data_IF_167595276770
#
_entry.id   IF_167595276770
#
_cell.length_a   1.000
_cell.length_b   1.000
_cell.length_c   1.000
_cell.angle_alpha   90.00
_cell.angle_beta   90.00
_cell.angle_gamma   90.00
#
_symmetry.space_group_name_H-M   'P 1'
#
loop_
_entity.id
_entity.type
_entity.pdbx_description
1 polymer ?
#
# COMPACT_ATOMS: atom_id res chain seq x y z
N UNK A 1 -1.20 -15.40 -2.14
CA UNK A 1 -2.24 -15.27 -1.04
C UNK A 1 -2.47 -13.94 -1.51
N UNK A 2 -3.41 -13.69 -2.27
CA UNK A 2 -3.50 -12.22 -2.49
C UNK A 2 -4.60 -11.43 -1.40
N UNK A 3 -3.83 -10.56 -0.26
CA UNK A 3 -4.10 -9.86 0.71
C UNK A 3 -5.22 -9.13 0.32
N UNK A 4 -6.50 -9.13 0.62
CA UNK A 4 -7.66 -8.87 0.46
C UNK A 4 -8.26 -8.10 1.46
N UNK A 5 -7.15 -7.05 1.99
CA UNK A 5 -7.10 -5.75 2.95
C UNK A 5 -7.37 -4.74 1.89
N UNK A 6 -8.17 -3.72 1.59
CA UNK A 6 -7.75 -2.44 1.00
C UNK A 6 -7.94 -1.30 1.97
N UNK A 7 -7.44 -1.71 3.97
CA UNK A 7 -7.21 -0.77 5.04
C UNK A 7 -6.22 -0.75 4.61
N UNK A 8 -5.54 0.62 4.08
CA UNK A 8 -4.08 1.14 4.37
C UNK A 8 -4.13 1.70 5.68
N UNK A 9 -3.01 0.47 6.54
CA UNK A 9 -2.71 0.82 7.50
C UNK A 9 -1.45 2.02 8.11
N UNK A 10 -1.22 2.32 7.53
CA UNK A 10 0.05 3.44 7.39
C UNK A 10 -0.63 5.27 7.31
N UNK A 11 -1.64 5.03 6.63
CA UNK A 11 -2.57 6.42 6.00
C UNK A 11 -3.95 5.93 7.16
N UNK A 12 -4.01 5.29 7.75
CA UNK A 12 -5.34 4.88 8.79
C UNK A 12 -6.76 5.27 7.50
N UNK A 13 -6.50 5.17 6.05
CA UNK A 13 -7.58 4.90 5.71
C UNK A 13 -8.00 4.12 4.67
N UNK A 14 -9.20 3.59 4.78
CA UNK A 14 -9.73 2.34 3.77
C UNK A 14 -10.00 2.74 1.94
N UNK A 15 -9.13 2.32 1.06
CA UNK A 15 -9.70 2.21 -0.24
C UNK A 15 -10.45 1.15 -0.76
N UNK A 16 -11.69 2.13 -1.21
CA UNK A 16 -12.82 1.17 -1.80
C UNK A 16 -12.39 1.29 -3.38
N UNK A 17 -12.64 -0.28 -3.95
CA UNK A 17 -12.69 -0.36 -5.06
C UNK A 17 -13.80 -0.80 -5.28
N UNK A 18 -14.25 -0.31 -7.23
CA UNK A 18 -15.67 -0.24 -7.74
C UNK A 18 -15.76 -2.34 -8.17
N UNK A 19 -16.49 -2.43 -7.22
CA UNK A 19 -16.83 -3.93 -7.93
C UNK A 19 -18.03 -3.43 -8.67
N UNK A 20 -17.56 -4.35 -10.34
CA UNK A 20 -19.11 -4.21 -11.16
C UNK A 20 -19.49 -5.61 -11.98
N UNK A 21 -20.62 -5.42 -11.72
CA UNK A 21 -21.75 -6.80 -12.39
C UNK A 21 -20.88 -8.50 -11.36
N UNK A 22 -21.15 -8.29 -10.06
CA UNK A 22 -20.61 -9.41 -9.58
C UNK A 22 -22.48 -10.45 -9.36
N UNK A 23 -22.16 -11.28 -10.00
CA UNK A 23 -23.41 -12.27 -10.46
C UNK A 23 -24.10 -12.85 -9.35
N UNK A 24 -25.06 -12.75 -9.09
CA UNK A 24 -25.50 -14.15 -8.20
C UNK A 24 -27.04 -14.68 -8.86
N UNK A 25 -27.55 -15.76 -7.78
CA UNK A 25 -28.75 -16.09 -7.85
C UNK A 25 -29.69 -16.07 -6.58
N UNK A 26 -30.72 -15.74 -6.95
CA UNK A 26 -31.33 -15.59 -5.41
C UNK A 26 -32.06 -16.99 -4.84
N UNK A 27 -31.60 -17.34 -3.67
CA UNK A 27 -32.06 -18.49 -3.52
C UNK A 27 -33.44 -18.80 -3.51
N UNK A 28 -33.90 -20.04 -3.81
CA UNK A 28 -35.32 -20.50 -3.91
C UNK A 28 -35.69 -21.16 -2.86
N UNK A 29 -35.00 -20.62 -1.33
CA UNK A 29 -35.47 -20.66 -0.24
C UNK A 29 -35.48 -19.99 0.38
N UNK A 30 -35.65 -19.74 1.77
CA UNK A 30 -35.89 -18.55 2.76
C UNK A 30 -34.85 -19.22 3.37
N UNK A 31 -33.72 -17.91 3.36
CA UNK A 31 -33.93 -16.37 3.90
C UNK A 31 -33.59 -15.37 2.60
N UNK A 32 -33.81 -16.07 1.65
CA UNK A 32 -33.90 -15.36 0.41
C UNK A 32 -32.82 -13.90 0.22
N UNK A 33 -31.99 -14.50 0.93
CA UNK A 33 -30.65 -13.61 0.99
C UNK A 33 -29.49 -14.23 0.13
N UNK A 34 -28.60 -13.13 -0.04
CA UNK A 34 -27.08 -13.46 -0.23
C UNK A 34 -26.45 -12.58 -0.27
N UNK A 35 -25.18 -12.94 -0.47
CA UNK A 35 -23.79 -12.88 0.83
C UNK A 35 -22.91 -12.05 -0.71
N UNK A 36 -22.45 -10.70 -0.58
CA UNK A 36 -21.46 -10.23 -1.27
C UNK A 36 -19.87 -10.58 -1.20
N UNK A 37 -19.56 -10.90 -2.12
CA UNK A 37 -17.63 -11.00 -2.42
C UNK A 37 -16.98 -9.92 -1.60
N UNK A 38 -17.67 -8.82 -0.92
CA UNK A 38 -16.99 -7.59 -0.51
C UNK A 38 -17.77 -7.13 0.90
N UNK A 39 -17.21 -6.01 2.13
CA UNK A 39 -18.07 -5.36 2.15
C UNK A 39 -18.57 -4.37 1.63
N UNK A 40 -19.80 -3.81 1.28
CA UNK A 40 -20.00 -2.80 0.46
C UNK A 40 -19.64 -1.55 1.44
N UNK A 41 -19.53 -0.39 1.33
CA UNK A 41 -19.23 1.15 1.69
C UNK A 41 -20.35 1.19 2.48
N UNK A 42 -20.64 1.91 3.60
CA UNK A 42 -21.30 2.36 3.99
C UNK A 42 -21.84 4.19 3.53
N UNK A 43 -22.57 4.27 2.54
CA UNK A 43 -22.58 5.63 2.28
C UNK A 43 -24.26 6.11 1.86
N UNK A 44 -24.65 7.14 1.90
CA UNK A 44 -25.86 7.98 1.92
C UNK A 44 -25.45 8.99 1.14
N UNK A 45 -26.18 8.80 -0.14
CA UNK A 45 -26.78 7.56 -0.67
C UNK A 45 -26.02 6.78 -1.15
N UNK A 46 -26.03 4.80 -0.88
CA UNK A 46 -25.39 4.25 -1.38
C UNK A 46 -24.86 3.98 -3.08
N UNK A 47 -23.51 3.28 -2.51
CA UNK A 47 -23.44 3.24 -4.29
C UNK A 47 -23.29 2.32 -5.02
N UNK A 48 -24.44 1.31 -4.37
CA UNK A 48 -25.01 -0.34 -4.70
C UNK A 48 -25.90 -0.07 -5.77
N UNK A 49 -26.02 -0.67 -7.34
CA UNK A 49 -26.94 -0.62 -7.98
C UNK A 49 -27.39 -2.32 -8.22
N UNK A 50 -28.28 -2.42 -8.81
CA UNK A 50 -28.46 -3.77 -9.16
C UNK A 50 -29.40 -4.10 -10.20
N UNK A 51 -29.01 -5.05 -11.22
CA UNK A 51 -29.73 -5.47 -12.03
C UNK A 51 -30.27 -7.29 -12.40
N UNK A 52 -31.58 -7.31 -12.77
CA UNK A 52 -32.12 -8.59 -13.49
C UNK A 52 -30.79 -8.88 -14.36
N UNK A 53 -30.11 -10.28 -14.72
CA UNK A 53 -29.56 -10.99 -15.22
C UNK A 53 -30.33 -11.94 -16.22
N UNK A 54 -30.39 -11.84 -17.43
CA UNK A 54 -31.40 -13.44 -18.30
C UNK A 54 -30.00 -13.59 -19.21
N UNK A 55 -29.80 -14.73 -19.97
CA UNK A 55 -29.41 -15.04 -21.04
C UNK A 55 -30.16 -15.00 -22.39
N UNK A 56 -29.35 -14.95 -23.51
CA UNK A 56 -30.24 -15.29 -24.88
C UNK A 56 -30.04 -16.63 -25.17
N UNK A 57 -31.46 -17.33 -25.53
CA UNK A 57 -31.73 -18.46 -25.50
C UNK A 57 -31.21 -19.12 -26.93
N UNK A 58 -31.11 -18.27 -27.98
CA UNK A 58 -30.78 -18.69 -29.11
C UNK A 58 -29.83 -16.77 -29.71
N UNK A 59 -28.55 -17.15 -30.65
CA UNK A 59 -28.06 -16.65 -31.21
C UNK A 59 -28.74 -15.37 -31.76
N UNK A 60 -28.08 -14.03 -31.99
CA UNK A 60 -28.76 -12.83 -32.87
C UNK A 60 -27.71 -12.45 -33.94
N UNK A 61 -28.04 -13.25 -34.85
CA UNK A 61 -27.14 -13.24 -36.23
C UNK A 61 -27.17 -12.49 -37.36
N UNK A 62 -28.02 -11.20 -36.86
CA UNK A 62 -27.94 -10.06 -37.83
C UNK A 62 -28.13 -9.12 -37.25
N UNK A 63 -27.19 -7.55 -37.88
CA UNK A 63 -27.66 -5.97 -36.90
C UNK A 63 -28.93 -5.69 -36.88
N UNK A 64 -29.47 -5.93 -37.98
CA UNK A 64 -31.16 -5.76 -38.31
C UNK A 64 -32.09 -6.73 -37.58
N UNK A 65 -31.74 -7.89 -36.90
CA UNK A 65 -32.99 -8.60 -36.22
C UNK A 65 -33.67 -7.49 -35.07
N UNK A 66 -34.79 -7.79 -35.42
CA UNK A 66 -35.92 -6.92 -34.03
C UNK A 66 -36.56 -8.25 -33.49
N UNK A 67 -36.32 -9.52 -33.45
CA UNK A 67 -36.73 -10.53 -32.81
C UNK A 67 -35.79 -11.21 -31.88
N UNK A 68 -35.56 -11.13 -30.80
CA UNK A 68 -34.75 -11.63 -30.16
C UNK A 68 -35.42 -13.04 -29.15
N UNK A 69 -34.91 -14.04 -28.85
CA UNK A 69 -34.89 -15.09 -27.60
C UNK A 69 -34.29 -14.88 -26.72
N UNK A 70 -34.64 -14.91 -25.21
CA UNK A 70 -34.06 -15.14 -24.11
C UNK A 70 -34.93 -16.38 -23.28
N UNK A 71 -33.88 -16.43 -22.40
CA UNK A 71 -34.65 -17.92 -21.38
C UNK A 71 -35.65 -17.64 -20.46
N UNK A 72 -35.96 -16.74 -19.96
CA UNK A 72 -37.23 -16.55 -19.30
C UNK A 72 -38.02 -14.73 -19.75
N UNK A 73 -38.69 -15.09 -20.59
CA UNK A 73 -38.98 -13.85 -21.04
C UNK A 73 -39.67 -13.28 -20.03
N UNK A 74 -40.70 -13.71 -19.04
CA UNK A 74 -41.47 -13.04 -18.05
C UNK A 74 -40.66 -12.37 -16.76
N UNK A 75 -39.16 -12.50 -16.58
CA UNK A 75 -38.52 -11.37 -16.15
C UNK A 75 -38.21 -9.97 -16.82
N UNK A 76 -38.74 -9.76 -18.03
CA UNK A 76 -38.66 -8.61 -18.89
C UNK A 76 -40.20 -7.43 -18.91
N UNK A 77 -40.43 -6.19 -18.86
CA UNK A 77 -41.34 -5.27 -19.52
C UNK A 77 -41.18 -4.63 -20.44
N UNK A 78 -42.05 -4.46 -21.29
CA UNK A 78 -42.39 -3.55 -22.16
C UNK A 78 -41.66 -2.37 -21.46
N UNK A 79 -41.10 -1.17 -22.69
CA UNK A 79 -40.72 0.13 -22.69
C UNK A 79 -39.47 -0.13 -21.60
N UNK A 80 -38.92 -1.24 -21.15
CA UNK A 80 -37.25 -1.44 -21.00
C UNK A 80 -36.29 -1.17 -21.66
N UNK A 81 -35.01 -0.57 -21.04
CA UNK A 81 -34.38 -0.72 -22.30
C UNK A 81 -32.93 -2.18 -21.53
N UNK A 82 -32.32 -2.79 -21.94
CA UNK A 82 -31.78 -4.19 -21.88
C UNK A 82 -30.19 -3.94 -22.68
N UNK A 83 -29.93 -4.29 -21.98
CA UNK A 83 -27.64 -4.77 -22.58
C UNK A 83 -27.50 -5.04 -22.79
N UNK A 84 -26.96 -5.65 -23.96
CA UNK A 84 -26.07 -7.27 -24.10
C UNK A 84 -24.58 -6.69 -24.81
N UNK A 85 -23.13 -6.92 -24.07
CA UNK A 85 -22.35 -6.62 -24.17
C UNK A 85 -21.98 -5.38 -24.17
N UNK A 86 -22.17 -4.44 -25.47
CA UNK A 86 -22.19 -2.86 -25.51
C UNK A 86 -22.84 -2.55 -25.97
N UNK A 87 -24.07 -3.18 -26.89
CA UNK A 87 -24.98 -2.60 -27.21
C UNK A 87 -26.42 -2.91 -26.13
N UNK A 88 -27.19 -1.48 -26.28
CA UNK A 88 -28.52 -1.20 -25.74
C UNK A 88 -29.69 -1.24 -26.38
N UNK A 89 -30.64 -2.35 -26.52
CA UNK A 89 -32.05 -2.48 -27.10
C UNK A 89 -33.29 -1.71 -26.08
N UNK A 90 -34.14 -1.64 -26.33
CA UNK A 90 -35.29 -0.97 -26.38
C UNK A 90 -36.30 -2.37 -26.27
N UNK A 91 -37.44 -2.80 -25.38
CA UNK A 91 -38.05 -3.55 -25.64
C UNK A 91 -39.53 -3.26 -25.93
N UNK A 92 -39.57 -3.53 -27.09
CA UNK A 92 -41.44 -3.04 -27.67
C UNK A 92 -42.18 -4.05 -27.33
N UNK A 93 -42.06 -5.11 -27.33
CA UNK A 93 -43.20 -6.11 -27.32
C UNK A 93 -42.62 -7.22 -26.41
N UNK A 94 -43.48 -8.30 -26.07
CA UNK A 94 -42.80 -9.30 -25.51
C UNK A 94 -44.51 -10.69 -25.67
N UNK A 95 -43.73 -11.93 -26.27
CA UNK A 95 -44.39 -12.73 -26.56
C UNK A 95 -43.92 -13.90 -26.39
N UNK A 96 -44.41 -14.67 -24.94
CA UNK A 96 -43.31 -16.22 -24.41
C UNK A 96 -41.83 -15.49 -23.89
N UNK A 97 -41.00 -16.02 -24.38
CA UNK A 97 -39.55 -15.97 -24.17
C UNK A 97 -38.96 -15.03 -25.61
N UNK A 98 -39.94 -14.65 -26.42
CA UNK A 98 -39.38 -13.67 -27.17
C UNK A 98 -39.73 -12.54 -27.27
N UNK A 99 -38.57 -11.77 -27.27
CA UNK A 99 -39.07 -9.86 -27.31
C UNK A 99 -38.58 -9.30 -28.72
N UNK A 100 -39.51 -8.64 -29.22
CA UNK A 100 -39.56 -7.68 -30.17
C UNK A 100 -38.87 -6.25 -29.72
N UNK A 101 -37.90 -5.78 -30.09
CA UNK A 101 -36.87 -4.87 -29.58
C UNK A 101 -36.14 -3.72 -30.64
N UNK A 102 -35.90 -2.74 -30.59
CA UNK A 102 -35.34 -1.93 -31.29
C UNK A 102 -33.88 -1.83 -31.00
N UNK A 103 -32.88 -2.26 -31.94
CA UNK A 103 -31.37 -1.94 -31.94
C UNK A 103 -30.77 -1.33 -31.84
N UNK A 104 -29.43 -0.63 -31.36
CA UNK A 104 -28.95 0.36 -31.18
C UNK A 104 -29.53 1.33 -30.42
N UNK A 105 -30.38 1.33 -29.24
CA UNK A 105 -31.01 2.02 -28.55
C UNK A 105 -29.85 2.87 -27.76
N UNK A 106 -30.70 4.49 -27.35
CA UNK A 106 -29.31 5.15 -26.64
C UNK A 106 -28.13 5.51 -27.34
N UNK A 107 -27.99 5.67 -28.49
CA UNK A 107 -26.61 5.58 -29.46
C UNK A 107 -25.68 5.12 -29.71
N UNK A 108 -26.08 3.49 -29.27
CA UNK A 108 -25.60 2.51 -29.19
C UNK A 108 -25.08 1.61 -31.08
N UNK A 109 -23.96 0.44 -30.95
CA UNK A 109 -24.14 0.25 -32.58
C UNK A 109 -24.92 -1.37 -32.43
N UNK A 110 -25.53 -1.98 -33.36
CA UNK A 110 -26.76 -3.06 -33.53
C UNK A 110 -25.41 -4.03 -33.73
N UNK A 111 -24.75 -5.05 -33.01
CA UNK A 111 -24.01 -6.59 -33.30
C UNK A 111 -24.62 -7.46 -33.11
N UNK A 112 -23.38 -8.66 -33.81
CA UNK A 112 -24.22 -9.29 -33.74
C UNK A 112 -24.01 -10.47 -32.47
N UNK A 113 -24.75 -11.59 -31.77
CA UNK A 113 -24.26 -12.25 -30.14
C UNK A 113 -24.98 -13.37 -30.38
N UNK A 114 -24.14 -13.95 -29.26
CA UNK A 114 -23.94 -15.59 -29.25
C UNK A 114 -25.36 -16.03 -28.57
N UNK A 115 -25.59 -17.40 -28.68
CA UNK A 115 -26.52 -17.69 -27.48
C UNK A 115 -25.63 -18.38 -26.32
N UNK A 116 -26.24 -18.01 -25.18
CA UNK A 116 -25.62 -17.60 -24.05
C UNK A 116 -24.74 -16.57 -23.79
N UNK A 117 -24.50 -15.38 -24.42
CA UNK A 117 -24.66 -14.01 -23.91
C UNK A 117 -25.56 -13.11 -22.73
N UNK A 118 -25.10 -12.90 -21.74
CA UNK A 118 -26.30 -12.17 -21.13
C UNK A 118 -26.49 -10.86 -21.27
N UNK A 119 -28.12 -10.94 -20.34
CA UNK A 119 -28.77 -9.67 -20.99
C UNK A 119 -29.00 -9.32 -19.70
N UNK A 120 -28.65 -8.16 -19.30
CA UNK A 120 -28.99 -7.30 -18.32
C UNK A 120 -30.27 -6.41 -18.25
N UNK A 121 -31.63 -6.67 -17.64
CA UNK A 121 -32.09 -5.63 -17.21
C UNK A 121 -32.11 -4.17 -16.64
N UNK A 122 -31.93 -3.04 -17.69
CA UNK A 122 -31.46 -1.83 -16.48
C UNK A 122 -32.94 -1.29 -16.27
N UNK A 123 -32.54 -0.51 -15.05
CA UNK A 123 -33.46 -0.29 -14.23
C UNK A 123 -34.45 -1.33 -13.29
N UNK A 124 -34.29 -2.37 -13.19
CA UNK A 124 -35.00 -3.86 -12.83
C UNK A 124 -35.23 -3.73 -11.65
N UNK A 125 -34.38 -3.23 -10.42
CA UNK A 125 -33.96 -3.72 -9.12
C UNK A 125 -33.78 -2.32 -8.41
N UNK A 126 -35.03 -2.04 -7.28
CA UNK A 126 -35.01 -0.74 -6.87
C UNK A 126 -34.65 -0.56 -4.72
N UNK A 127 -33.62 0.03 -4.71
CA UNK A 127 -33.20 -0.16 -3.42
C UNK A 127 -34.24 0.26 -2.38
N UNK A 128 -34.06 -0.68 -1.59
CA UNK A 128 -35.24 0.13 0.03
C UNK A 128 -34.35 -0.09 1.25
N UNK A 129 -35.03 0.64 2.35
CA UNK A 129 -34.67 0.93 3.85
C UNK A 129 -35.36 -0.23 4.25
N UNK A 130 -36.11 -1.41 4.19
CA UNK A 130 -36.95 -1.91 4.73
C UNK A 130 -37.34 -3.11 3.93
N UNK A 131 -38.24 -3.76 5.02
CA UNK A 131 -38.18 -5.69 4.18
C UNK A 131 -38.89 -5.41 2.25
N UNK A 132 -38.04 -5.83 1.43
CA UNK A 132 -38.76 -5.22 0.13
C UNK A 132 -39.77 -6.37 -0.58
N UNK A 133 -40.27 -5.54 -1.38
CA UNK A 133 -41.37 -6.16 -2.05
C UNK A 133 -40.68 -6.94 -3.40
N UNK A 134 -41.53 -7.39 -4.11
CA UNK A 134 -40.59 -7.78 -6.01
C UNK A 134 -40.35 -6.58 -6.87
N UNK A 135 -39.00 -6.70 -7.05
CA UNK A 135 -38.48 -5.37 -8.18
C UNK A 135 -37.55 -4.67 -6.87
N UNK A 136 -37.63 -5.00 -5.81
CA UNK A 136 -37.03 -4.37 -4.27
C UNK A 136 -35.78 -5.12 -3.89
N UNK A 137 -34.65 -4.18 -3.90
CA UNK A 137 -33.71 -5.20 -2.34
C UNK A 137 -33.37 -4.46 -1.32
N UNK A 138 -32.95 -4.66 -0.68
CA UNK A 138 -32.37 -4.10 0.96
C UNK A 138 -30.90 -4.60 1.21
N UNK A 139 -30.06 -4.04 1.46
CA UNK A 139 -28.79 -4.51 1.82
C UNK A 139 -28.90 -3.48 3.06
N UNK A 140 -28.68 -4.80 3.98
CA UNK A 140 -28.67 -4.94 5.39
C UNK A 140 -27.50 -4.09 6.13
N UNK A 141 -27.67 -2.71 5.78
CA UNK A 141 -27.15 -1.82 6.36
C UNK A 141 -27.40 -1.30 8.03
N UNK A 142 -28.32 -2.28 8.64
CA UNK A 142 -29.07 -2.54 9.81
C UNK A 142 -28.00 -3.05 11.12
N UNK A 143 -27.47 -2.08 11.47
CA UNK A 143 -26.62 -2.72 12.72
C UNK A 143 -27.01 -2.55 13.84
N UNK A 144 -28.00 -3.84 14.13
CA UNK A 144 -28.70 -4.11 15.36
C UNK A 144 -27.58 -5.09 15.84
N UNK A 145 -26.56 -5.70 15.51
CA UNK A 145 -25.97 -6.44 16.11
C UNK A 145 -25.09 -6.16 17.05
N UNK A 146 -24.15 -4.54 17.14
CA UNK A 146 -23.02 -4.72 17.87
C UNK A 146 -23.56 -2.70 18.22
N UNK A 147 -25.06 -2.00 18.12
CA UNK A 147 -24.41 -0.90 18.30
C UNK A 147 -23.69 0.41 18.10
N UNK A 148 -23.06 -0.23 16.53
CA UNK A 148 -21.93 0.29 15.89
C UNK A 148 -22.56 0.86 14.35
N UNK A 149 -23.46 2.27 14.34
CA UNK A 149 -23.82 2.47 12.84
C UNK A 149 -22.73 2.47 12.04
N UNK A 150 -21.98 2.02 11.44
CA UNK A 150 -20.77 1.91 10.50
C UNK A 150 -20.59 0.48 10.16
N UNK A 151 -21.05 -0.47 10.15
CA UNK A 151 -20.78 -1.67 9.96
C UNK A 151 -22.27 -2.27 9.37
N UNK A 152 -21.61 -2.93 8.12
CA UNK A 152 -22.28 -3.49 6.99
C UNK A 152 -22.15 -4.97 6.78
N UNK A 153 -23.04 -6.24 6.96
CA UNK A 153 -22.60 -7.52 6.98
C UNK A 153 -22.31 -7.98 5.09
N UNK A 154 -22.52 -6.88 4.51
CA UNK A 154 -22.38 -7.32 2.53
C UNK A 154 -23.63 -8.31 2.57
N UNK A 155 -24.88 -8.38 2.92
CA UNK A 155 -26.25 -9.32 2.79
C UNK A 155 -26.81 -8.22 2.55
N UNK A 156 -27.76 -8.93 1.31
CA UNK A 156 -28.88 -8.56 0.29
C UNK A 156 -30.13 -9.22 0.63
N UNK A 157 -31.25 -9.09 1.18
CA UNK A 157 -32.36 -9.28 1.25
C UNK A 157 -33.03 -8.93 0.31
N UNK A 158 -33.84 -10.38 0.02
CA UNK A 158 -35.16 -10.16 -1.36
C UNK A 158 -36.12 -11.03 -1.13
N UNK A 159 -37.46 -10.16 -1.99
CA UNK A 159 -38.81 -10.93 -2.03
C UNK A 159 -38.50 -12.10 -2.24
N UNK A 160 -39.67 -12.72 -1.88
CA UNK A 160 -40.14 -14.23 -2.26
C UNK A 160 -40.43 -14.92 -3.89
N UNK A 161 -40.64 -13.32 -4.20
CA UNK A 161 -41.26 -13.25 -5.56
C UNK A 161 -40.12 -12.54 -6.97
N UNK A 162 -38.99 -12.75 -6.69
CA UNK A 162 -36.96 -12.85 -7.10
C UNK A 162 -36.71 -13.47 -7.18
N UNK A 163 -37.22 -15.37 -6.02
CA UNK A 163 -36.53 -16.10 -6.22
C UNK A 163 -36.17 -16.46 -7.54
N UNK A 164 -35.10 -17.02 -7.44
CA UNK A 164 -34.18 -18.00 -8.45
C UNK A 164 -33.86 -17.08 -9.55
N UNK A 165 -34.03 -15.96 -9.52
CA UNK A 165 -33.73 -14.78 -10.98
C UNK A 165 -32.02 -14.49 -10.66
N UNK A 166 -31.50 -14.17 -11.77
CA UNK A 166 -30.16 -13.91 -11.59
C UNK A 166 -30.46 -12.82 -11.48
N UNK A 167 -28.75 -11.86 -10.90
CA UNK A 167 -28.61 -11.04 -10.49
C UNK A 167 -27.28 -10.54 -10.48
N UNK A 168 -27.07 -9.04 -11.07
CA UNK A 168 -25.82 -8.50 -11.12
C UNK A 168 -25.81 -7.40 -10.46
N UNK A 169 -24.75 -7.22 -9.23
CA UNK A 169 -24.58 -6.50 -8.58
C UNK A 169 -23.29 -5.43 -8.41
N UNK A 170 -23.56 -4.39 -8.70
CA UNK A 170 -22.03 -3.16 -8.42
C UNK A 170 -21.99 -2.02 -7.56
N UNK A 171 -21.15 -2.19 -6.72
CA UNK A 171 -20.79 -1.39 -5.59
C UNK A 171 -19.10 -1.15 -5.10
N UNK A 172 -19.08 -0.22 -4.00
CA UNK A 172 -17.86 0.35 -3.96
C UNK A 172 -17.45 -0.30 -2.33
N UNK A 173 -16.29 -1.42 -2.79
CA UNK A 173 -16.14 -2.25 -1.97
C UNK A 173 -15.12 -2.36 -0.81
N UNK A 174 -14.84 -2.54 0.34
CA UNK A 174 -14.24 -1.94 1.02
C UNK A 174 -13.30 -3.21 1.67
N UNK A 175 -13.78 -4.61 0.95
CA UNK A 175 -12.78 -6.28 1.44
C UNK A 175 -13.63 -7.17 2.20
N UNK A 176 -13.28 -8.43 1.76
CA UNK A 176 -14.01 -9.47 2.92
C UNK A 176 -14.02 -8.91 3.96
N UNK A 177 -14.96 -9.42 4.69
CA UNK A 177 -15.24 -9.42 6.06
C UNK A 177 -14.04 -10.29 6.69
N UNK A 178 -12.87 -9.90 7.09
CA UNK A 178 -11.90 -10.66 8.08
C UNK A 178 -13.08 -11.01 9.39
N UNK A 179 -13.29 -12.41 9.70
CA UNK A 179 -13.35 -12.92 11.18
C UNK A 179 -12.46 -12.37 12.16
N UNK A 180 -12.36 -11.85 13.08
CA UNK A 180 -11.04 -11.74 13.80
C UNK A 180 -10.80 -12.19 14.27
N UNK A 181 -10.99 -13.58 14.44
CA UNK A 181 -10.37 -14.87 14.15
C UNK A 181 -9.22 -15.57 13.02
N UNK A 182 -9.33 -14.50 11.85
CA UNK A 182 -8.30 -14.82 10.78
C UNK A 182 -8.01 -13.40 10.33
N UNK A 183 -7.88 -12.23 11.27
CA UNK A 183 -6.56 -11.51 10.46
C UNK A 183 -5.49 -11.82 11.07
N UNK A 184 -4.86 -12.66 10.64
CA UNK A 184 -3.46 -13.21 10.54
C UNK A 184 -2.28 -12.18 10.72
N UNK A 185 -2.76 -11.04 9.78
CA UNK A 185 -1.85 -9.97 9.83
C UNK A 185 -1.92 -8.35 8.89
N UNK A 186 -2.40 -7.84 10.15
CA UNK A 186 -2.66 -6.39 9.39
C UNK A 186 -1.74 -5.46 9.28
N UNK A 187 -0.56 -5.95 9.00
CA UNK A 187 0.86 -5.73 8.27
C UNK A 187 1.38 -7.07 7.62
N UNK A 188 1.85 -6.65 6.90
CA UNK A 188 3.07 -7.95 6.18
C UNK A 188 3.34 -9.43 6.99
N UNK A 189 3.50 -10.19 6.64
CA UNK A 189 3.52 -11.55 7.83
C UNK A 189 4.74 -11.35 8.59
N UNK A 190 6.34 -11.29 7.74
CA UNK A 190 7.55 -10.96 8.05
C UNK A 190 7.58 -10.16 9.48
N UNK A 191 6.72 -9.11 9.60
CA UNK A 191 6.45 -8.17 10.76
C UNK A 191 5.59 -9.08 12.11
N UNK A 192 5.62 -9.82 11.71
CA UNK A 192 4.48 -10.99 12.72
C UNK A 192 6.19 -12.13 13.35
N UNK A 193 6.86 -12.29 12.60
CA UNK A 193 7.88 -13.21 13.11
C UNK A 193 8.68 -12.56 14.45
N UNK A 194 8.12 -13.25 15.61
CA UNK A 194 8.99 -12.52 16.65
C UNK A 194 10.13 -13.22 16.75
N UNK A 195 10.50 -14.44 15.78
CA UNK A 195 12.19 -14.96 16.05
C UNK A 195 12.16 -16.46 16.59
N UNK A 196 13.29 -17.25 16.14
CA UNK A 196 13.31 -18.44 17.10
C UNK A 196 13.65 -18.31 18.50
N UNK A 197 14.36 -17.40 19.15
CA UNK A 197 15.00 -17.54 20.53
C UNK A 197 16.30 -17.59 20.54
N UNK A 198 16.88 -17.89 19.29
CA UNK A 198 17.94 -19.20 19.53
C UNK A 198 19.09 -18.51 20.25
N UNK A 199 18.91 -16.94 20.01
CA UNK A 199 20.48 -16.41 20.67
C UNK A 199 20.17 -15.89 22.36
N UNK A 200 19.32 -16.75 22.96
CA UNK A 200 19.09 -16.43 24.32
C UNK A 200 18.26 -15.44 24.61
N UNK A 201 18.47 -15.14 25.76
CA UNK A 201 18.58 -13.46 26.66
C UNK A 201 19.67 -12.58 26.33
N UNK A 202 19.56 -11.45 25.80
CA UNK A 202 20.42 -10.18 25.59
C UNK A 202 20.28 -9.59 26.84
N UNK A 203 21.44 -8.77 27.63
CA UNK A 203 21.60 -7.67 29.01
C UNK A 203 22.61 -7.08 27.98
N UNK A 204 22.70 -5.93 27.62
CA UNK A 204 24.12 -5.40 27.45
C UNK A 204 24.82 -4.73 28.80
N UNK A 205 26.03 -5.34 28.62
CA UNK A 205 26.77 -5.02 30.04
C UNK A 205 28.09 -3.52 29.43
N UNK A 206 28.43 -3.41 28.18
CA UNK A 206 28.76 -2.46 27.91
C UNK A 206 28.48 -1.49 26.28
N UNK A 207 29.32 -0.99 25.69
CA UNK A 207 28.69 -0.61 24.49
C UNK A 207 29.74 -1.78 23.10
N UNK A 208 28.67 -1.77 22.86
CA UNK A 208 28.68 -2.72 21.56
C UNK A 208 28.42 -2.34 19.92
N UNK A 209 28.89 -3.67 19.28
CA UNK A 209 28.97 -3.55 18.36
C UNK A 209 27.74 -4.83 17.55
N UNK A 210 26.97 -4.38 17.09
CA UNK A 210 25.90 -4.92 16.00
C UNK A 210 25.37 -5.02 14.43
N UNK A 211 25.35 -6.36 13.99
CA UNK A 211 24.87 -5.73 12.57
C UNK A 211 24.36 -7.54 12.19
N UNK A 212 23.47 -7.51 11.06
CA UNK A 212 22.78 -8.47 10.61
C UNK A 212 21.35 -9.38 11.47
N UNK A 213 20.95 -10.02 11.55
CA UNK A 213 19.88 -10.24 12.57
C UNK A 213 20.14 -11.41 13.77
N UNK A 214 19.12 -11.16 14.60
CA UNK A 214 19.30 -11.62 16.10
C UNK A 214 18.11 -12.26 16.12
N UNK A 215 17.72 -12.95 16.85
CA UNK A 215 16.51 -13.69 17.25
C UNK A 215 16.68 -14.34 18.82
N UNK A 216 16.39 -13.37 19.45
CA UNK A 216 16.76 -13.19 21.08
C UNK A 216 15.09 -13.83 21.85
N UNK A 217 15.24 -14.26 22.84
CA UNK A 217 13.95 -14.47 23.43
C UNK A 217 13.58 -13.27 24.62
N UNK A 218 14.74 -12.60 24.98
CA UNK A 218 14.53 -10.90 25.47
C UNK A 218 15.49 -10.31 25.14
N UNK A 219 15.64 -8.91 25.02
CA UNK A 219 16.71 -8.18 24.79
C UNK A 219 16.67 -6.66 25.45
N UNK A 220 17.27 -6.00 26.20
CA UNK A 220 17.45 -5.36 27.16
C UNK A 220 18.83 -4.43 26.74
N UNK A 221 18.33 -3.54 26.08
CA UNK A 221 19.78 -2.40 26.33
C UNK A 221 20.22 -1.40 26.86
N UNK A 222 20.23 -1.03 27.94
CA UNK A 222 20.46 -0.23 29.72
C UNK A 222 20.80 0.94 28.89
N UNK A 223 20.17 2.16 29.51
CA UNK A 223 20.33 3.41 29.31
C UNK A 223 21.44 4.12 28.64
N UNK A 224 22.12 3.51 29.56
CA UNK A 224 23.95 3.60 29.43
C UNK A 224 24.50 3.36 28.70
N UNK A 225 24.11 2.38 27.74
CA UNK A 225 24.90 1.96 26.73
C UNK A 225 24.69 1.73 24.99
N UNK A 226 25.88 2.13 24.53
CA UNK A 226 24.92 2.23 22.74
C UNK A 226 25.51 1.28 21.79
N UNK A 227 24.55 0.36 21.00
CA UNK A 227 25.26 -0.12 19.99
C UNK A 227 25.12 0.58 19.05
N UNK A 228 26.60 0.36 18.07
CA UNK A 228 26.95 0.86 16.89
C UNK A 228 26.74 -0.32 15.77
N UNK A 229 26.02 0.11 14.55
CA UNK A 229 25.64 -1.13 13.43
C UNK A 229 27.44 -1.34 12.85
N UNK A 230 27.81 -2.93 12.54
CA UNK A 230 28.43 -2.93 11.93
C UNK A 230 28.25 -3.62 10.80
N UNK A 231 27.15 -3.39 9.93
CA UNK A 231 26.58 -3.42 8.96
C UNK A 231 25.05 -2.35 8.54
N UNK A 232 24.48 -2.54 7.10
CA UNK A 232 23.72 -1.77 6.96
C UNK A 232 22.87 -1.71 7.61
N UNK A 233 22.20 -2.75 8.08
CA UNK A 233 21.06 -3.14 9.02
C UNK A 233 21.15 -4.10 9.98
N UNK A 234 20.30 -3.60 11.11
CA UNK A 234 20.51 -4.78 12.59
C UNK A 234 18.87 -4.60 12.58
N UNK A 235 19.21 -6.35 12.89
CA UNK A 235 17.19 -6.74 12.82
C UNK A 235 17.36 -7.48 14.25
N UNK A 236 16.16 -6.94 15.15
CA UNK A 236 16.46 -7.73 16.24
C UNK A 236 14.75 -8.05 16.29
N UNK A 237 14.54 -9.60 16.77
CA UNK A 237 13.59 -9.94 16.55
C UNK A 237 13.54 -10.76 18.39
N UNK A 238 12.10 -10.56 18.84
CA UNK A 238 12.47 -10.93 20.32
C UNK A 238 10.92 -11.80 20.59
N UNK A 239 11.25 -13.05 20.76
CA UNK A 239 9.92 -14.09 20.95
C UNK A 239 8.77 -13.86 22.17
N UNK A 240 10.08 -12.72 23.34
CA UNK A 240 8.99 -12.10 24.53
C UNK A 240 9.21 -10.43 24.75
N UNK A 241 10.01 -9.59 25.38
CA UNK A 241 10.08 -7.96 25.26
C UNK A 241 11.83 -7.77 25.09
N UNK A 242 11.86 -6.92 24.18
CA UNK A 242 12.78 -5.94 24.34
C UNK A 242 12.43 -4.25 24.45
N UNK A 243 13.61 -3.93 25.33
CA UNK A 243 13.83 -3.10 26.27
C UNK A 243 15.33 -2.36 25.34
N UNK A 244 14.47 -0.66 25.24
CA UNK A 244 15.23 -0.03 24.32
C UNK A 244 15.70 1.45 25.22
N UNK A 245 16.29 1.16 26.31
CA UNK A 245 16.55 1.96 26.96
C UNK A 245 17.67 2.78 26.66
N UNK A 246 19.02 2.44 25.62
CA UNK A 246 20.09 2.92 25.68
C UNK A 246 20.18 3.69 24.19
N UNK A 247 21.32 3.87 23.23
CA UNK A 247 21.21 4.23 22.35
C UNK A 247 21.86 3.47 20.76
N UNK A 248 20.74 3.42 20.45
CA UNK A 248 21.58 2.30 18.58
C UNK A 248 21.78 3.17 17.62
N UNK A 249 22.64 3.10 16.79
CA UNK A 249 23.50 4.13 16.16
C UNK A 249 23.52 3.18 14.72
N UNK A 250 22.66 3.97 13.71
CA UNK A 250 22.66 3.43 12.30
C UNK A 250 23.42 4.85 11.91
N UNK A 251 24.15 5.94 12.36
CA UNK A 251 24.49 7.11 12.11
C UNK A 251 25.69 6.55 10.28
N UNK A 252 25.29 6.64 9.77
CA UNK A 252 26.65 6.62 8.47
C UNK A 252 26.55 5.33 8.14
N UNK A 253 25.68 4.18 8.41
CA UNK A 253 25.90 3.10 8.35
C UNK A 253 25.08 2.61 7.39
N UNK A 254 24.58 3.14 6.13
CA UNK A 254 24.34 2.65 4.69
C UNK A 254 24.76 2.97 3.49
N UNK A 255 24.74 3.43 2.75
CA UNK A 255 25.30 3.72 1.38
C UNK A 255 27.07 4.18 1.80
N UNK A 256 28.02 3.43 1.31
CA UNK A 256 29.45 4.09 1.89
C UNK A 256 29.50 5.50 1.40
N UNK A 257 30.51 6.34 1.75
CA UNK A 257 30.93 7.33 1.90
C UNK A 257 32.01 7.00 0.58
N UNK A 258 31.81 7.79 -0.24
CA UNK A 258 33.02 7.86 -1.60
C UNK A 258 33.68 9.34 -1.74
N UNK A 259 34.99 9.21 -1.95
CA UNK A 259 35.95 10.00 -2.33
C UNK A 259 36.03 10.54 -3.32
N UNK A 260 35.68 9.99 -3.89
CA UNK A 260 35.70 10.42 -5.34
C UNK A 260 34.46 9.84 -6.86
N UNK A 261 33.88 10.95 -7.30
CA UNK A 261 32.49 10.97 -7.80
C UNK A 261 30.93 10.21 -7.54
N UNK A 262 29.85 9.80 -8.09
CA UNK A 262 29.05 9.36 -7.50
C UNK A 262 28.78 9.00 -6.39
N UNK A 263 27.89 9.18 -5.58
CA UNK A 263 27.42 8.56 -4.26
C UNK A 263 26.82 6.95 -4.48
N UNK A 264 27.33 6.19 -3.50
CA UNK A 264 26.92 4.88 -3.64
C UNK A 264 25.34 4.79 -3.00
N UNK A 265 24.87 4.29 -4.00
CA UNK A 265 23.20 4.23 -3.96
C UNK A 265 22.57 3.36 -3.11
N UNK A 266 21.22 4.10 -2.41
CA UNK A 266 21.47 3.43 -1.78
C UNK A 266 19.89 2.67 -1.99
N UNK A 267 19.14 2.19 -0.66
CA UNK A 267 17.93 1.38 -1.08
C UNK A 267 16.87 1.91 -0.35
N UNK A 268 15.67 2.38 -0.87
CA UNK A 268 14.91 2.72 -0.48
C UNK A 268 14.57 3.70 0.72
N UNK A 269 15.56 4.48 0.68
CA UNK A 269 15.22 5.28 1.90
C UNK A 269 15.76 6.74 1.81
N UNK A 270 16.41 7.73 2.39
CA UNK A 270 16.83 8.91 1.94
C UNK A 270 17.89 9.09 0.89
N UNK A 271 17.83 9.98 -0.04
CA UNK A 271 19.01 9.96 -1.22
C UNK A 271 20.05 10.26 -0.89
N UNK A 272 21.46 10.63 -1.82
CA UNK A 272 22.50 11.82 -0.96
C UNK A 272 22.46 13.00 -1.76
N UNK A 273 23.18 13.87 -0.93
CA UNK A 273 23.37 15.00 -1.41
C UNK A 273 24.10 15.24 -2.69
N UNK A 274 24.15 15.92 -3.39
CA UNK A 274 25.15 16.50 -4.38
C UNK A 274 27.13 17.02 -3.67
N UNK A 275 28.11 16.74 -4.40
CA UNK A 275 28.83 17.36 -4.19
C UNK A 275 29.28 18.55 -5.20
N UNK A 276 30.38 19.37 -4.52
CA UNK A 276 30.47 21.01 -5.24
C UNK A 276 32.41 20.97 -5.81
N UNK A 277 32.61 21.36 -6.17
CA UNK A 277 33.90 20.78 -7.08
C UNK A 277 34.63 21.88 -8.49
N UNK A 278 36.03 22.35 -7.90
CA UNK A 278 36.41 23.03 -9.34
C UNK A 278 36.58 22.99 -10.83
N UNK A 279 36.29 21.12 -10.82
CA UNK A 279 36.23 20.69 -11.91
C UNK A 279 34.92 20.08 -11.89
N UNK A 280 34.67 18.92 -11.65
CA UNK A 280 33.12 18.71 -11.84
C UNK A 280 33.17 17.55 -10.04
N UNK A 281 31.84 18.43 -9.73
CA UNK A 281 31.48 17.36 -8.21
C UNK A 281 30.44 16.56 -8.82
N UNK A 282 30.82 15.19 -7.63
CA UNK A 282 29.88 14.36 -7.29
C UNK A 282 28.71 13.96 -7.07
N UNK A 283 27.79 13.62 -8.40
CA UNK A 283 26.30 13.14 -8.30
C UNK A 283 25.81 12.79 -6.45
N UNK A 284 24.95 13.01 -5.77
CA UNK A 284 24.26 12.14 -4.86
C UNK A 284 24.15 10.89 -5.57
N UNK A 285 24.22 10.00 -4.50
CA UNK A 285 23.31 8.32 -4.41
C UNK A 285 22.12 8.33 -4.58
N UNK A 286 21.97 8.08 -6.31
CA UNK A 286 20.02 7.42 -6.21
C UNK A 286 19.74 6.63 -5.24
N UNK A 287 18.43 6.29 -4.83
CA UNK A 287 17.68 5.40 -4.36
C UNK A 287 17.26 4.72 -5.38
N UNK A 288 17.69 2.85 -5.64
CA UNK A 288 16.89 1.99 -6.18
C UNK A 288 15.12 1.61 -5.56
N UNK A 289 14.61 1.19 -6.97
CA UNK A 289 13.25 0.69 -6.54
C UNK A 289 13.54 -0.28 -7.17
N UNK A 290 13.82 -1.65 -7.05
CA UNK A 290 13.63 -2.60 -7.95
C UNK A 290 12.42 -3.56 -8.55
N UNK A 291 11.63 -3.17 -9.59
CA UNK A 291 10.71 -3.62 -10.53
C UNK A 291 9.59 -3.32 -10.41
N UNK A 292 8.32 -2.83 -10.98
CA UNK A 292 8.30 -2.87 -12.84
C UNK A 292 9.11 -1.02 -12.55
N UNK A 293 9.66 -0.72 -13.78
CA UNK A 293 10.47 0.41 -14.09
C UNK A 293 9.56 1.99 -13.40
N UNK A 294 9.98 2.60 -12.22
CA UNK A 294 9.44 3.70 -11.94
C UNK A 294 10.83 4.20 -11.65
N UNK A 295 11.21 5.16 -12.27
CA UNK A 295 12.20 6.45 -11.56
C UNK A 295 13.10 5.98 -10.16
N UNK A 296 13.94 6.13 -10.31
CA UNK A 296 14.55 6.44 -8.78
C UNK A 296 14.09 7.55 -8.39
N UNK A 297 14.14 7.41 -6.84
CA UNK A 297 13.83 8.87 -6.38
C UNK A 297 15.03 9.67 -5.95
N UNK A 298 15.14 10.62 -7.05
CA UNK A 298 16.08 11.81 -6.65
C UNK A 298 17.28 11.72 -6.26
N UNK A 299 18.27 11.29 -6.57
CA UNK A 299 19.39 11.61 -6.47
C UNK A 299 20.01 12.86 -6.71
N UNK A 300 20.80 13.28 -6.28
CA UNK A 300 20.83 14.85 -6.63
C UNK A 300 21.56 15.10 -7.73
N UNK A 301 20.77 15.23 -9.05
CA UNK A 301 20.86 14.90 -10.44
C UNK A 301 21.89 15.77 -10.92
N UNK A 302 22.48 16.74 -10.47
CA UNK A 302 24.06 17.12 -10.58
C UNK A 302 24.79 17.27 -9.83
N UNK A 303 26.15 16.93 -9.78
CA UNK A 303 27.73 17.83 -9.28
C UNK A 303 27.88 18.90 -9.47
N UNK A 304 27.77 20.13 -8.98
CA UNK A 304 27.74 21.39 -9.25
C UNK A 304 29.72 21.63 -10.00
N UNK A 305 29.96 22.08 -10.89
CA UNK A 305 31.49 22.59 -11.70
C UNK A 305 31.20 23.87 -11.73
N UNK A 306 32.10 24.68 -10.61
CA UNK A 306 32.38 25.76 -10.57
C UNK A 306 31.34 26.81 -10.06
N UNK A 307 30.38 26.12 -9.17
CA UNK A 307 29.25 26.70 -9.10
C UNK A 307 29.64 26.70 -7.33
N UNK A 308 28.59 27.95 -6.59
CA UNK A 308 28.85 27.75 -4.79
C UNK A 308 27.81 26.92 -4.27
N UNK A 309 26.91 25.70 -4.55
CA UNK A 309 25.94 24.86 -4.28
C UNK A 309 25.46 23.72 -4.86
N UNK A 310 25.05 22.59 -4.37
CA UNK A 310 24.58 21.47 -5.00
C UNK A 310 23.28 21.26 -4.48
N UNK A 311 22.78 20.19 -5.27
CA UNK A 311 21.15 20.03 -4.91
C UNK A 311 21.38 19.32 -3.49
N UNK A 312 20.68 19.25 -3.14
CA UNK A 312 20.07 18.08 -2.05
C UNK A 312 19.21 16.82 -2.87
N UNK A 313 19.37 16.05 -1.22
CA UNK A 313 18.75 14.51 -1.71
C UNK A 313 17.17 14.51 -1.26
N UNK A 314 16.36 13.76 -2.06
CA UNK A 314 15.16 13.47 -2.19
C UNK A 314 14.58 12.57 -0.86
N UNK A 315 13.34 13.01 -0.10
CA UNK A 315 12.93 11.65 1.04
C UNK A 315 12.33 10.62 0.17
N UNK A 316 12.20 9.70 -0.04
CA UNK A 316 11.10 8.57 -0.38
C UNK A 316 9.44 9.00 -0.37
N UNK A 317 8.94 8.36 -1.27
CA UNK A 317 7.32 8.87 -0.74
C UNK A 317 6.60 7.72 -0.32
N UNK A 318 5.43 7.88 0.05
CA UNK A 318 4.43 7.11 0.40
C UNK A 318 4.47 5.82 -0.16
N UNK A 319 4.12 5.46 -0.99
CA UNK A 319 3.47 4.93 -2.16
C UNK A 319 5.02 3.70 -2.46
N UNK A 320 6.25 3.88 -2.38
CA UNK A 320 7.53 3.63 -2.25
C UNK A 320 7.58 2.60 -0.69
N UNK A 321 7.60 3.50 0.44
CA UNK A 321 7.55 3.08 1.61
C UNK A 321 6.76 1.75 2.38
N UNK A 322 5.27 1.79 1.27
CA UNK A 322 4.05 0.51 1.51
C UNK A 322 4.95 -0.38 1.13
N UNK A 323 5.51 -0.44 -0.45
CA UNK A 323 6.05 -1.40 -1.09
C UNK A 323 7.15 -2.36 -0.81
N UNK A 324 7.69 -1.33 -0.25
CA UNK A 324 9.05 -1.91 0.83
C UNK A 324 8.54 -2.61 1.42
N UNK A 325 8.02 -2.38 2.19
CA UNK A 325 6.81 -3.22 3.82
C UNK A 325 6.51 -4.45 3.06
N UNK A 326 5.77 -4.37 1.66
CA UNK A 326 5.61 -5.99 1.55
C UNK A 326 6.41 -6.93 1.04
N UNK A 327 7.85 -6.15 0.78
CA UNK A 327 9.25 -6.96 -0.19
C UNK A 327 9.60 -7.67 1.36
N UNK A 328 9.80 -7.48 2.60
CA UNK A 328 10.78 -7.84 3.86
C UNK A 328 12.36 -7.87 3.16
N UNK A 329 12.55 -6.48 3.04
CA UNK A 329 13.77 -6.23 2.72
C UNK A 329 14.25 -4.80 3.65
N UNK A 330 15.83 -4.81 3.83
CA UNK A 330 16.22 -3.99 4.83
C UNK A 330 16.90 -2.70 3.94
N UNK A 331 15.97 -1.86 4.14
CA UNK A 331 16.39 -0.09 3.06
C UNK A 331 17.60 0.22 3.63
N UNK A 332 18.77 1.48 3.39
CA UNK A 332 19.05 2.03 3.88
C UNK A 332 19.70 3.11 3.12
N UNK A 333 19.96 4.54 3.62
CA UNK A 333 20.13 5.34 3.27
C UNK A 333 21.76 5.61 1.86
N UNK A 334 21.26 6.23 0.77
CA UNK A 334 22.25 6.38 0.25
C UNK A 334 23.37 7.28 0.71
N UNK A 335 24.88 7.33 -0.08
CA UNK A 335 25.64 8.00 0.19
C UNK A 335 25.42 9.21 -1.07
N UNK A 336 26.30 10.57 -0.18
CA UNK A 336 26.35 12.17 -0.97
C UNK A 336 27.46 11.59 -2.10
N UNK A 337 27.57 12.69 -3.09
CA UNK A 337 28.15 12.71 -4.02
C UNK A 337 29.51 13.20 -3.46
N UNK A 338 31.04 13.00 -3.82
CA UNK A 338 32.19 13.18 -2.97
C UNK A 338 32.41 14.88 -4.19
N UNK A 339 33.12 15.63 -3.37
CA UNK A 339 33.64 16.97 -4.04
C UNK A 339 35.14 16.52 -4.93
N UNK A 340 34.66 17.39 -6.24
CA UNK A 340 36.27 17.13 -7.07
C UNK A 340 36.89 17.13 -6.73
N UNK A 341 37.60 15.80 -7.61
CA UNK A 341 38.94 15.15 -7.07
C UNK A 341 39.23 14.67 -5.33
N UNK A 342 39.29 13.53 -5.17
CA UNK A 342 39.82 12.49 -4.23
C UNK A 342 39.93 12.94 -2.90
N UNK A 343 39.51 14.06 -2.17
CA UNK A 343 39.97 14.73 -1.09
C UNK A 343 39.14 14.95 -0.02
N UNK A 344 37.95 15.21 -0.40
CA UNK A 344 36.63 15.39 0.76
C UNK A 344 35.71 14.23 0.72
N UNK A 345 35.36 13.48 1.44
CA UNK A 345 34.62 12.25 1.52
C UNK A 345 33.33 12.27 1.51
N UNK A 346 32.38 12.19 0.88
CA UNK A 346 31.05 12.23 1.10
C UNK A 346 30.23 11.56 2.65
N UNK A 347 29.24 12.09 2.62
CA UNK A 347 28.49 11.23 4.05
C UNK A 347 27.94 10.02 3.72
N UNK A 348 28.53 9.45 4.33
CA UNK A 348 27.42 7.83 4.12
C UNK A 348 25.84 7.99 4.25
N UNK A 349 25.41 7.08 3.82
CA UNK A 349 23.86 7.03 4.00
C UNK A 349 23.37 6.34 5.48
N UNK A 350 22.25 6.52 5.85
CA UNK A 350 21.85 6.44 7.37
C UNK A 350 21.90 4.79 7.08
N UNK A 351 21.58 3.73 7.86
CA UNK A 351 21.68 2.20 8.35
C UNK A 351 19.89 2.12 8.71
N UNK A 352 19.69 0.85 8.64
CA UNK A 352 18.24 0.22 8.99
C UNK A 352 18.45 -0.39 10.49
N UNK A 353 17.43 -0.09 11.35
CA UNK A 353 17.06 -0.40 12.32
C UNK A 353 15.86 -1.25 12.43
N UNK A 354 15.52 -2.75 12.62
CA UNK A 354 14.21 -2.91 12.79
C UNK A 354 14.30 -3.79 13.90
N UNK A 355 13.31 -3.65 14.87
CA UNK A 355 12.89 -4.43 16.38
C UNK A 355 11.60 -5.17 15.85
N UNK A 356 11.64 -6.42 15.81
CA UNK A 356 10.24 -7.17 16.41
C UNK A 356 10.18 -7.83 17.39
N UNK A 357 8.77 -7.44 18.24
CA UNK A 357 9.12 -8.34 20.08
C UNK A 357 7.74 -8.22 20.06
N UNK A 358 7.43 -9.28 21.29
CA UNK A 358 6.31 -9.25 21.50
C UNK A 358 5.41 -7.98 22.30
N UNK A 359 6.34 -7.78 22.98
CA UNK A 359 6.20 -6.86 23.73
C UNK A 359 7.45 -5.63 23.13
N UNK A 360 7.54 -4.07 23.32
CA UNK A 360 8.67 -3.31 22.87
C UNK A 360 8.52 -2.16 24.25
N UNK A 361 9.50 -2.14 25.02
CA UNK A 361 9.46 -0.90 26.17
C UNK A 361 10.83 0.10 25.25
N UNK A 362 10.09 1.38 24.71
CA UNK A 362 11.29 2.16 23.97
C UNK A 362 11.23 3.41 24.72
N UNK A 363 12.57 3.86 25.55
CA UNK A 363 12.61 5.11 25.99
C UNK A 363 14.00 5.61 25.43
N UNK A 364 14.65 4.80 25.17
CA UNK A 364 16.21 5.63 24.31
C UNK A 364 16.23 6.02 23.19
N UNK A 365 17.03 5.87 22.44
CA UNK A 365 17.33 6.48 20.99
C UNK A 365 17.71 5.98 20.09
N UNK A 366 16.85 5.62 18.53
CA UNK A 366 17.39 5.16 17.08
C UNK A 366 18.08 6.20 16.61
N UNK A 367 19.30 6.22 16.16
CA UNK A 367 19.91 7.21 15.29
C UNK A 367 20.29 6.77 14.20
N UNK A 368 19.27 6.60 12.63
CA UNK A 368 19.43 6.31 11.68
C UNK A 368 19.91 7.40 10.86
N UNK A 369 20.30 8.64 11.25
CA UNK A 369 20.42 9.59 10.12
C UNK A 369 21.92 9.59 8.87
N UNK A 370 21.70 9.95 8.02
CA UNK A 370 22.98 10.42 7.33
C UNK A 370 24.20 10.78 7.85
N UNK A 371 25.63 10.47 7.41
CA UNK A 371 26.35 11.00 7.73
C UNK A 371 26.66 12.62 7.19
N UNK A 372 27.10 13.18 7.85
CA UNK A 372 27.64 14.56 6.83
C UNK A 372 28.55 14.43 5.93
N UNK A 373 28.78 15.26 4.96
CA UNK A 373 30.21 15.36 3.62
C UNK A 373 30.56 16.36 4.11
N UNK A 374 32.29 15.51 3.73
CA UNK A 374 33.87 16.22 4.41
C UNK A 374 34.12 18.23 3.18
N UNK A 375 34.75 18.50 4.03
CA UNK A 375 35.71 19.35 2.95
C UNK A 375 36.86 19.58 2.97
N UNK A 376 37.07 20.02 2.02
CA UNK A 376 38.81 20.19 1.90
C UNK A 376 38.85 21.74 1.80
N UNK A 377 39.54 22.56 2.57
CA UNK A 377 40.17 24.16 2.42
C UNK A 377 40.94 24.18 1.25
N UNK A 378 42.03 23.81 0.40
CA UNK A 378 43.07 24.29 0.19
C UNK A 378 42.14 24.18 -1.35
N UNK A 379 41.47 23.74 -1.74
CA UNK A 379 40.70 23.68 -3.10
C UNK A 379 39.00 24.12 -3.28
N UNK A 380 38.94 24.86 -2.23
CA UNK A 380 37.06 24.74 -2.01
C UNK A 380 35.90 24.05 -2.65
N UNK A 381 36.82 22.51 -2.01
CA UNK A 381 35.61 21.25 -2.37
C UNK A 381 34.95 20.92 -1.09
N UNK A 382 33.48 20.76 -1.27
CA UNK A 382 32.49 20.38 -0.62
C UNK A 382 31.88 19.09 -1.17
N UNK A 383 31.94 18.27 -0.50
CA UNK A 383 31.50 17.13 -0.28
C UNK A 383 29.30 16.91 -0.26
N UNK A 384 29.00 16.80 -0.94
CA UNK A 384 27.65 16.21 -0.27
C UNK A 384 27.62 15.10 0.81
N UNK A 385 25.99 15.00 1.48
CA UNK A 385 26.00 14.41 2.76
C UNK A 385 25.14 13.32 2.04
N UNK A 386 24.99 11.99 3.36
CA UNK A 386 24.37 11.08 3.27
C UNK A 386 23.20 11.31 2.97
N UNK A 387 22.46 10.46 2.44
CA UNK A 387 20.61 10.44 3.24
C UNK A 387 20.21 9.63 4.03
N UNK A 388 18.98 9.67 5.11
CA UNK A 388 18.57 9.12 6.32
C UNK A 388 18.24 7.51 5.72
N UNK A 389 19.02 6.93 6.95
CA UNK A 389 18.00 5.31 7.13
C UNK A 389 16.96 5.51 7.41
N UNK A 390 16.74 4.32 7.74
CA UNK A 390 15.05 3.38 8.36
C UNK A 390 15.23 2.76 10.07
N UNK A 391 13.92 3.32 10.58
CA UNK A 391 13.77 2.89 12.14
C UNK A 391 12.16 1.91 11.94
N UNK A 392 12.53 0.88 11.88
CA UNK A 392 10.69 0.08 12.47
C UNK A 392 11.31 -0.93 13.39
N UNK A 393 9.55 -0.26 14.45
CA UNK A 393 9.54 -1.20 15.89
C UNK A 393 8.07 -1.71 15.69
N UNK A 394 7.86 -3.17 15.39
CA UNK A 394 6.93 -3.62 15.83
C UNK A 394 6.47 -4.79 16.91
N UNK A 395 5.13 -4.62 17.23
CA UNK A 395 4.92 -5.69 18.72
C UNK A 395 3.45 -5.86 18.78
N UNK A 396 3.27 -6.79 19.61
CA UNK A 396 1.97 -6.91 19.99
C UNK A 396 1.26 -5.34 21.04
N UNK A 397 2.37 -5.31 21.89
CA UNK A 397 2.35 -4.13 22.57
C UNK A 397 3.49 -3.07 22.46
N UNK A 398 3.51 -2.10 22.74
CA UNK A 398 4.18 -0.81 22.49
C UNK A 398 4.24 0.33 23.25
N UNK A 399 5.13 0.47 24.62
CA UNK A 399 5.08 1.42 25.49
C UNK A 399 6.56 2.53 24.89
N UNK A 400 5.97 3.36 24.26
CA UNK A 400 6.79 4.58 23.73
C UNK A 400 6.61 5.79 23.96
N UNK A 401 8.35 5.90 24.36
CA UNK A 401 8.71 7.49 24.89
C UNK A 401 9.83 8.02 24.51
N UNK A 402 10.54 7.04 23.71
CA UNK A 402 12.13 7.23 23.22
C UNK A 402 12.20 8.31 21.42
N UNK A 403 13.06 8.38 21.33
CA UNK A 403 13.54 9.24 19.80
C UNK A 403 13.89 8.33 18.85
N UNK A 404 13.16 8.75 17.33
CA UNK A 404 13.55 8.19 16.57
C UNK A 404 14.05 9.29 15.39
N UNK A 405 15.61 9.15 15.00
CA UNK A 405 16.06 10.26 13.90
C UNK A 405 16.37 9.45 12.84
N UNK A 406 15.94 10.18 11.44
CA UNK A 406 16.18 9.38 10.19
C UNK A 406 15.97 10.47 9.07
N UNK A 407 16.90 11.73 9.42
CA UNK A 407 17.40 12.52 9.00
C UNK A 407 18.15 12.51 8.02
N UNK A 408 18.04 12.96 7.04
CA UNK A 408 19.62 13.12 5.95
C UNK A 408 20.82 13.83 6.82
N UNK A 409 22.05 13.56 6.36
CA UNK A 409 23.30 14.40 6.84
C UNK A 409 23.04 15.60 6.50
N UNK A 410 23.50 16.44 7.67
CA UNK A 410 23.82 17.90 7.26
C UNK A 410 25.17 18.11 6.13
N UNK A 411 24.79 19.13 5.01
CA UNK A 411 25.81 19.60 4.46
C UNK A 411 26.64 20.35 5.28
N UNK A 412 28.11 20.32 4.77
CA UNK A 412 28.85 21.11 5.34
C UNK A 412 29.29 22.35 4.29
N UNK A 413 29.89 23.24 4.53
CA UNK A 413 30.36 24.50 4.46
C UNK A 413 31.68 25.18 4.41
N UNK A 414 32.36 25.73 3.09
CA UNK A 414 33.39 26.41 3.26
C UNK A 414 33.46 27.00 2.40
N UNK A 415 33.83 28.07 2.97
CA UNK A 415 33.70 29.79 2.25
C UNK A 415 32.39 29.86 1.87
N UNK A 416 32.06 30.33 0.38
CA UNK A 416 30.97 30.76 -0.27
C UNK A 416 30.43 28.97 -1.24
N UNK A 417 31.03 27.68 -0.56
CA UNK A 417 30.85 26.35 -1.39
C UNK A 417 30.14 25.73 -0.21
N UNK A 418 28.60 24.98 -1.11
CA UNK A 418 28.07 23.75 -0.22
C UNK A 418 27.57 22.76 -1.06
N UNK A 419 27.70 21.83 -0.30
CA UNK A 419 27.35 20.49 -0.74
C UNK A 419 25.85 20.34 -0.57
N UNK A 420 25.54 19.49 -0.69
CA UNK A 420 23.94 19.05 -0.87
C UNK A 420 23.26 18.07 0.18
N UNK A 421 23.00 18.81 0.96
CA UNK A 421 22.14 18.05 2.19
C UNK A 421 21.27 16.30 1.60
N UNK A 422 21.22 15.71 2.70
CA UNK A 422 20.79 14.23 2.08
C UNK A 422 19.92 14.18 2.27
N UNK A 423 18.79 13.30 1.71
CA UNK A 423 17.47 13.56 1.97
C UNK A 423 17.24 12.89 3.18
N UNK A 424 16.01 13.14 3.56
CA UNK A 424 15.24 11.93 4.97
C UNK A 424 14.94 10.72 4.66
N UNK A 425 15.46 9.71 5.11
CA UNK A 425 14.63 8.73 5.57
C UNK A 425 13.33 8.05 6.07
N UNK A 426 13.16 7.37 7.08
CA UNK A 426 11.73 6.92 7.30
C UNK A 426 11.52 6.00 8.63
N UNK A 427 10.68 6.48 9.07
CA UNK A 427 10.16 4.91 10.23
C UNK A 427 8.95 4.81 10.56
N UNK A 428 8.51 3.69 11.48
CA UNK A 428 6.98 3.13 11.52
C UNK A 428 7.13 2.74 13.01
N UNK A 429 6.12 2.73 13.80
CA UNK A 429 5.98 1.86 15.11
C UNK A 429 4.61 1.68 15.07
N UNK A 430 4.48 0.11 14.68
CA UNK A 430 3.66 -0.74 14.36
C UNK A 430 3.21 -1.35 15.77
N UNK A 431 2.00 -1.13 16.02
CA UNK A 431 1.00 -2.31 16.95
C UNK A 431 0.36 -3.25 16.05
N UNK A 432 1.11 -4.27 16.43
CA UNK A 432 0.40 -5.74 15.89
C UNK A 432 -0.90 -6.41 17.09
N UNK A 433 -1.92 -6.68 16.36
CA UNK A 433 -3.08 -7.46 16.84
C UNK A 433 -2.67 -8.71 17.06
#
# INVERSE_FOLDING_TARGET
MSTNYRFDPYSDSVEALTVTDEIYVIPSVTPYEIKLLEVPENASPSSMSMRIVDMLSAAISTTSATSITVTNGDWFTVGKTITINSEQLYVSAISDSTLTVTRGYNSTTASVHSSGDYVFIEDSMAEVSSTPTSGQFWPDYSCTVTDDSNWNTGTIVFNSGDAGKWIAVSYSGLGTLVDDRFMEFKYPPWLYNFGTGENGSFNSTADTTMGGEYNYTNFVLLSEHTITLSSNYLVIRCTGTAVIGGTIYGLGKGGAGVTSGSGTIGFCAGSGGGGVGTTVGGVGGATYIQYPLVAASGGSLNGSTGHSSSSDGATPSSANIIRFLQMGIYPYGAAGGAGAATTATSGGGGGCVIIIAKQIIFTGTINCNGAAGGSNSTNNIVAGSGGGGVAILAGNTIANSGTITVAGGAYTTYSSWSGGAGGAGWYKVLTLV
#
